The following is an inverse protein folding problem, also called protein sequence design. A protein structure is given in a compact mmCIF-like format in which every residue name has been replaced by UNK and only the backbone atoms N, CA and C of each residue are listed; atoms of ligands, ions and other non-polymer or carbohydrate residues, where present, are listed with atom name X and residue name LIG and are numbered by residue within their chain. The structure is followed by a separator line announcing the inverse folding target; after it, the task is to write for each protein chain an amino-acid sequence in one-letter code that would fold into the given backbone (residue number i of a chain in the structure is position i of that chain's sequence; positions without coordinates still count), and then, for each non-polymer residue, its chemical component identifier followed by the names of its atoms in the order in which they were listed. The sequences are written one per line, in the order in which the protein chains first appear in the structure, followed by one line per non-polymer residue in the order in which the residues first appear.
data_IF_551727551336
#
_entry.id   IF_551727551336
#
_cell.length_a   1.000
_cell.length_b   1.000
_cell.length_c   1.000
_cell.angle_alpha   90.00
_cell.angle_beta   90.00
_cell.angle_gamma   90.00
#
_symmetry.space_group_name_H-M   'P 1'
#
loop_
_entity.id
_entity.type
_entity.pdbx_description
1 polymer ?
#
# COMPACT_ATOMS: atom_id res chain seq x y z
N UNK A 1 -13.43 1.55 19.48
CA UNK A 1 -12.44 1.69 19.19
C UNK A 1 -11.91 2.54 19.61
N UNK A 2 -11.89 4.11 19.99
CA UNK A 2 -10.84 5.28 20.69
C UNK A 2 -10.34 4.36 21.74
N UNK A 3 -10.78 2.90 22.62
CA UNK A 3 -9.72 2.70 23.47
C UNK A 3 -8.95 1.52 22.47
N UNK A 4 -9.69 0.33 22.25
CA UNK A 4 -9.01 -0.49 21.39
C UNK A 4 -7.84 -0.52 20.73
N UNK A 5 -8.38 0.49 19.52
CA UNK A 5 -7.69 1.15 18.56
C UNK A 5 -6.42 1.53 18.78
N UNK A 6 -7.02 2.73 20.11
CA UNK A 6 -5.60 3.20 20.50
C UNK A 6 -4.65 2.02 21.52
N UNK A 7 -4.69 1.13 21.81
CA UNK A 7 -4.26 0.28 22.71
C UNK A 7 -3.40 -0.92 21.63
N UNK A 8 -4.46 -1.24 20.71
CA UNK A 8 -3.66 -2.22 19.52
C UNK A 8 -2.46 -1.07 18.55
N UNK A 9 -2.88 0.09 18.39
CA UNK A 9 -1.60 1.46 17.94
C UNK A 9 -0.56 0.77 18.70
N UNK A 10 -1.00 1.95 19.75
CA UNK A 10 0.30 1.81 20.94
C UNK A 10 1.16 0.41 20.84
N UNK A 11 0.50 -0.74 21.07
CA UNK A 11 1.17 -1.95 21.85
C UNK A 11 1.79 -2.58 20.05
N UNK A 12 1.60 -1.88 19.00
CA UNK A 12 2.29 -2.54 17.50
C UNK A 12 3.31 -1.41 17.35
N UNK A 13 3.05 -0.45 18.07
CA UNK A 13 4.31 0.74 17.93
C UNK A 13 5.57 0.61 19.05
N UNK A 14 5.47 -0.18 19.80
CA UNK A 14 5.86 -0.36 21.13
C UNK A 14 6.35 -1.53 20.90
N UNK A 15 6.06 -2.51 20.41
CA UNK A 15 7.00 -3.68 19.92
C UNK A 15 7.65 -3.38 18.29
N UNK A 16 7.31 -2.75 17.23
CA UNK A 16 8.32 -2.36 16.93
C UNK A 16 9.18 -1.39 17.18
N UNK A 17 9.26 -0.52 18.08
CA UNK A 17 10.76 0.38 18.68
C UNK A 17 11.53 -0.88 19.59
N UNK A 18 10.57 -2.05 20.55
CA UNK A 18 11.67 -2.78 20.91
C UNK A 18 12.03 -3.93 20.08
N UNK A 19 11.53 -4.75 19.40
CA UNK A 19 12.14 -5.37 18.47
C UNK A 19 12.10 -4.49 16.62
N UNK A 20 13.01 -3.88 15.96
CA UNK A 20 13.00 -3.49 14.85
C UNK A 20 12.89 -4.05 13.46
N UNK A 21 13.45 -5.47 13.95
CA UNK A 21 13.79 -5.97 12.40
C UNK A 21 12.37 -7.36 12.37
N UNK A 22 10.97 -6.61 12.04
CA UNK A 22 9.48 -7.36 11.71
C UNK A 22 10.26 -8.05 10.39
N UNK A 23 9.72 -10.05 10.81
CA UNK A 23 9.55 -10.82 9.71
C UNK A 23 8.43 -11.01 9.07
N UNK A 24 8.25 -11.44 8.34
CA UNK A 24 6.42 -12.00 7.94
C UNK A 24 6.54 -13.60 8.70
N UNK A 25 5.29 -13.18 9.76
CA UNK A 25 4.48 -14.45 10.37
C UNK A 25 3.63 -14.93 9.73
N UNK A 26 3.30 -15.95 9.10
CA UNK A 26 1.87 -16.37 8.68
C UNK A 26 1.38 -18.07 9.63
N UNK A 27 0.11 -17.36 9.94
CA UNK A 27 -0.63 -18.31 11.29
C UNK A 27 -1.14 -19.38 10.04
N UNK A 28 -1.04 -20.92 10.30
CA UNK A 28 -1.64 -22.13 9.32
C UNK A 28 -2.90 -22.58 10.79
N UNK A 29 -3.61 -23.86 10.46
CA UNK A 29 -4.68 -23.96 10.68
C UNK A 29 -5.41 -23.04 11.54
N UNK A 30 -6.29 -22.09 11.14
CA UNK A 30 -7.35 -21.07 11.52
C UNK A 30 -6.26 -20.29 12.88
N UNK A 31 -5.13 -19.95 12.18
CA UNK A 31 -4.28 -19.08 13.48
C UNK A 31 -4.06 -19.87 14.41
N UNK A 32 -3.75 -21.36 14.57
CA UNK A 32 -3.22 -22.03 16.09
C UNK A 32 -1.58 -22.07 15.54
N UNK A 33 -1.25 -21.92 14.23
CA UNK A 33 0.26 -22.77 14.55
C UNK A 33 0.95 -21.08 13.91
N UNK A 34 1.45 -20.37 14.63
CA UNK A 34 2.86 -19.71 13.82
C UNK A 34 3.51 -19.98 13.00
N UNK A 35 4.06 -19.62 11.80
CA UNK A 35 5.20 -19.91 10.93
C UNK A 35 6.47 -18.84 10.62
N UNK A 36 7.08 -18.69 11.44
CA UNK A 36 8.11 -17.56 11.30
C UNK A 36 8.82 -17.57 9.86
N UNK A 37 9.04 -16.67 8.95
CA UNK A 37 9.65 -16.16 7.69
C UNK A 37 10.94 -15.71 8.39
N UNK A 38 11.76 -15.92 8.94
CA UNK A 38 13.02 -15.11 9.54
C UNK A 38 13.39 -14.13 8.54
N UNK A 39 13.54 -15.17 7.13
CA UNK A 39 14.65 -14.29 6.21
C UNK A 39 13.54 -13.38 5.35
N UNK A 40 12.40 -13.51 5.92
CA UNK A 40 12.00 -12.17 5.19
C UNK A 40 11.23 -11.20 5.93
N UNK A 41 12.20 -9.86 6.01
CA UNK A 41 11.39 -8.93 6.37
C UNK A 41 10.75 -8.13 5.98
N UNK A 42 9.77 -7.21 6.65
CA UNK A 42 8.08 -6.87 6.18
C UNK A 42 8.84 -4.96 6.52
N UNK A 43 8.11 -4.41 6.10
CA UNK A 43 8.18 -3.00 6.52
C UNK A 43 8.10 -2.72 7.46
N UNK A 44 7.10 -3.07 8.55
CA UNK A 44 6.50 -2.43 9.49
C UNK A 44 5.46 -3.68 9.88
N UNK A 45 4.99 -3.89 11.44
CA UNK A 45 4.67 -4.85 11.90
C UNK A 45 2.71 -4.79 11.56
N UNK A 46 2.52 -3.67 11.15
CA UNK A 46 1.00 -3.24 10.75
C UNK A 46 0.84 -4.13 9.15
N UNK A 47 1.60 -4.52 8.88
CA UNK A 47 2.00 -4.87 7.57
C UNK A 47 2.86 -6.89 7.42
N UNK A 48 2.17 -7.67 7.18
CA UNK A 48 2.39 -8.74 7.25
C UNK A 48 2.97 -9.55 8.67
N UNK A 49 2.98 -9.01 10.05
CA UNK A 49 3.33 -9.67 11.14
C UNK A 49 2.32 -10.20 11.99
N UNK A 50 1.18 -9.45 11.89
CA UNK A 50 0.32 -10.07 12.95
C UNK A 50 -0.67 -9.82 12.94
N UNK A 51 -1.17 -10.44 12.22
CA UNK A 51 -2.75 -10.80 11.55
C UNK A 51 -3.38 -10.08 10.81
N UNK A 52 -2.94 -8.40 10.85
CA UNK A 52 -3.41 -7.43 10.08
C UNK A 52 -4.22 -7.72 8.76
N UNK A 53 -3.09 -8.34 7.82
CA UNK A 53 -3.85 -8.81 6.49
C UNK A 53 -4.84 -9.37 6.70
N UNK A 54 -4.93 -10.39 7.31
CA UNK A 54 -6.41 -11.08 7.39
C UNK A 54 -7.68 -10.14 7.68
N UNK A 55 -7.61 -8.91 8.17
CA UNK A 55 -8.78 -8.25 8.49
C UNK A 55 -9.24 -7.12 7.10
N UNK A 56 -7.90 -6.86 6.19
CA UNK A 56 -8.58 -6.06 5.32
C UNK A 56 -9.55 -6.34 4.36
N UNK A 57 -10.17 -7.54 3.93
CA UNK A 57 -10.90 -7.72 3.51
C UNK A 57 -12.40 -7.60 4.00
N UNK A 58 -12.16 -7.29 5.46
CA UNK A 58 -13.71 -6.83 6.35
C UNK A 58 -13.68 -5.40 6.51
N UNK A 59 -12.71 -4.95 5.81
CA UNK A 59 -12.62 -3.32 6.52
C UNK A 59 -13.80 -2.65 5.61
N UNK A 60 -14.88 -3.03 4.38
CA UNK A 60 -15.48 -2.56 3.63
C UNK A 60 -17.24 -3.67 4.47
N UNK A 61 -17.26 -4.37 4.89
CA UNK A 61 -18.26 -5.27 5.67
C UNK A 61 -19.22 -4.03 6.66
N UNK A 62 -17.98 -3.09 7.04
CA UNK A 62 -19.23 -1.41 8.06
C UNK A 62 -18.53 -0.60 8.13
N UNK A 63 -18.90 0.19 8.23
CA UNK A 63 -18.46 1.90 8.58
C UNK A 63 -17.94 1.78 10.06
N UNK A 64 -16.97 2.63 10.58
CA UNK A 64 -16.59 2.31 12.29
C UNK A 64 -17.17 3.20 12.89
N UNK A 65 -18.37 4.01 12.12
CA UNK A 65 -18.95 5.19 12.54
C UNK A 65 -20.61 4.11 13.21
N UNK A 66 -20.69 3.09 12.68
CA UNK A 66 -21.88 2.19 12.81
C UNK A 66 -21.56 2.10 14.16
N UNK A 67 -22.97 1.89 15.26
CA UNK A 67 -22.86 0.93 17.00
C UNK A 67 -22.34 0.07 16.65
N UNK A 68 -21.91 -0.92 17.90
CA UNK A 68 -20.98 -1.91 17.66
C UNK A 68 -22.22 -3.10 18.01
N UNK A 69 -23.30 -2.78 18.51
CA UNK A 69 -24.20 -3.95 18.46
C UNK A 69 -24.79 -3.72 17.08
N UNK A 70 -24.82 -3.28 16.38
CA UNK A 70 -25.65 -3.21 14.59
C UNK A 70 -24.35 -4.00 13.63
N UNK A 71 -23.22 -4.31 13.98
CA UNK A 71 -22.10 -4.82 13.31
C UNK A 71 -22.58 -6.19 12.38
N UNK A 72 -22.20 -6.20 11.51
CA UNK A 72 -22.60 -7.63 10.69
C UNK A 72 -21.34 -8.73 11.22
N UNK A 73 -21.36 -9.85 11.10
CA UNK A 73 -20.72 -10.94 11.67
C UNK A 73 -19.54 -10.07 11.09
N UNK A 74 -18.14 -10.49 12.06
CA UNK A 74 -16.76 -10.48 11.92
C UNK A 74 -16.00 -9.12 12.04
N UNK A 75 -17.45 -7.97 11.84
CA UNK A 75 -17.21 -6.46 10.95
C UNK A 75 -16.59 -5.92 13.13
N UNK A 76 -17.06 -6.01 13.90
CA UNK A 76 -16.40 -5.89 15.46
C UNK A 76 -14.73 -5.53 15.27
N UNK A 77 -14.44 -7.16 15.23
CA UNK A 77 -12.87 -7.09 15.46
C UNK A 77 -12.17 -6.16 14.55
N UNK A 78 -12.66 -6.11 13.23
CA UNK A 78 -11.63 -4.96 12.27
C UNK A 78 -12.22 -4.08 12.66
N UNK A 79 -12.98 -3.72 12.54
CA UNK A 79 -13.52 -2.12 13.23
C UNK A 79 -13.30 -1.23 14.61
N UNK A 80 -13.11 -2.04 15.46
CA UNK A 80 -12.74 -1.84 16.83
C UNK A 80 -10.84 -2.03 17.31
N UNK A 81 -10.90 -2.81 16.71
CA UNK A 81 -8.96 -2.92 16.64
C UNK A 81 -8.58 -2.48 15.77
N UNK A 82 -8.50 -3.35 14.40
CA UNK A 82 -7.53 -3.24 13.26
C UNK A 82 -7.48 -2.22 12.15
N UNK A 83 -8.83 -1.81 11.96
CA UNK A 83 -8.64 -0.64 10.65
C UNK A 83 -8.69 0.63 11.70
N UNK A 84 -8.91 1.00 12.95
CA UNK A 84 -8.65 1.71 14.01
C UNK A 84 -6.77 2.04 13.91
N UNK A 85 -6.40 0.94 14.19
CA UNK A 85 -4.86 0.82 14.86
C UNK A 85 -4.23 1.53 13.51
N UNK A 86 -4.40 0.59 12.19
CA UNK A 86 -4.05 0.83 10.88
C UNK A 86 -4.65 2.50 10.36
N UNK A 87 -5.33 3.02 10.56
CA UNK A 87 -6.07 4.50 10.26
C UNK A 87 -5.05 5.39 11.41
N UNK A 88 -4.72 5.28 12.62
CA UNK A 88 -3.81 5.98 13.25
C UNK A 88 -2.32 6.21 12.79
N UNK A 89 -2.16 4.64 12.27
CA UNK A 89 -0.50 4.47 11.81
C UNK A 89 -0.51 5.18 10.23
N UNK A 90 -1.37 5.39 9.58
CA UNK A 90 -1.46 5.94 8.10
C UNK A 90 -1.32 7.70 8.62
N UNK A 91 -2.19 8.01 9.41
CA UNK A 91 -2.00 9.48 10.19
C UNK A 91 -0.40 9.53 10.39
N UNK A 92 -0.22 9.01 11.39
CA UNK A 92 1.04 9.14 12.01
C UNK A 92 2.34 9.23 10.21
N UNK A 93 2.16 8.32 9.80
CA UNK A 93 2.89 7.92 8.96
C UNK A 93 3.04 9.03 8.18
N UNK A 94 1.55 9.77 7.57
CA UNK A 94 0.92 10.82 6.85
C UNK A 94 2.09 12.35 7.32
N UNK A 95 1.15 12.41 9.00
CA UNK A 95 1.47 14.03 9.65
C UNK A 95 3.28 14.00 10.11
N UNK A 96 4.00 12.79 10.35
CA UNK A 96 4.88 12.79 10.54
C UNK A 96 5.21 12.72 12.06
N UNK A 97 6.10 11.76 12.73
CA UNK A 97 6.22 11.36 14.30
C UNK A 97 6.26 12.98 15.01
N UNK A 98 6.30 13.84 14.70
CA UNK A 98 6.60 15.03 15.53
C UNK A 98 5.36 15.79 15.95
N UNK A 99 4.79 15.60 14.52
CA UNK A 99 3.21 16.58 14.72
C UNK A 99 2.99 15.18 15.31
N UNK A 100 2.68 13.58 14.94
CA UNK A 100 1.85 12.69 15.69
C UNK A 100 2.10 12.76 17.14
N UNK A 101 3.25 12.71 17.59
CA UNK A 101 3.34 13.08 19.15
C UNK A 101 2.97 14.37 19.58
N UNK A 102 2.37 15.34 19.25
CA UNK A 102 2.14 16.62 19.54
C UNK A 102 0.72 16.14 19.52
N UNK A 103 -0.11 15.48 18.32
CA UNK A 103 -1.32 15.51 18.87
C UNK A 103 -1.63 14.10 20.09
N UNK A 104 -1.20 13.32 20.03
CA UNK A 104 -1.40 12.17 20.98
C UNK A 104 -1.22 12.90 22.38
N UNK A 105 -0.07 13.54 22.64
CA UNK A 105 0.04 14.65 23.94
C UNK A 105 -1.38 15.34 24.07
N UNK A 106 -1.36 16.06 23.40
CA UNK A 106 -2.56 17.04 23.32
C UNK A 106 -3.86 16.50 23.46
N UNK A 107 -4.17 15.29 22.76
CA UNK A 107 -5.24 14.71 23.38
C UNK A 107 -5.03 13.92 24.69
N UNK A 108 -4.47 13.18 24.72
CA UNK A 108 -4.14 12.81 26.44
C UNK A 108 -4.20 13.94 27.55
N UNK A 109 -3.80 15.13 27.38
CA UNK A 109 -4.12 16.01 28.32
C UNK A 109 -5.27 16.59 28.49
N UNK A 110 -6.10 16.98 27.70
CA UNK A 110 -7.75 17.53 27.30
C UNK A 110 -8.40 16.52 27.99
N UNK A 111 -8.18 15.46 27.30
CA UNK A 111 -9.37 14.10 27.47
C UNK A 111 -9.16 13.23 28.60
N UNK A 112 -7.67 13.63 29.44
CA UNK A 112 -7.62 12.50 30.80
C UNK A 112 -8.66 12.91 31.62
N UNK A 113 -8.94 11.70 32.46
CA UNK A 113 -10.42 11.40 33.10
C UNK A 113 -11.84 11.84 32.64
N UNK A 114 -11.69 12.34 31.29
CA UNK A 114 -13.35 12.25 30.72
C UNK A 114 -13.40 11.28 29.39
N UNK A 115 -14.79 11.21 29.16
CA UNK A 115 -15.30 10.27 28.23
C UNK A 115 -15.12 10.71 26.94
N UNK A 116 -14.32 10.97 25.85
CA UNK A 116 -14.03 11.33 24.26
C UNK A 116 -14.71 10.80 23.61
N UNK A 117 -15.82 11.88 22.43
CA UNK A 117 -16.44 11.03 21.44
C UNK A 117 -14.94 11.18 20.12
N UNK A 118 -14.97 10.22 19.12
CA UNK A 118 -14.59 10.22 18.15
C UNK A 118 -14.27 11.36 17.87
N UNK A 119 -15.12 12.01 17.46
CA UNK A 119 -14.81 14.10 16.83
C UNK A 119 -13.33 14.91 17.33
N UNK A 120 -13.87 14.72 19.04
CA UNK A 120 -12.78 15.16 20.09
C UNK A 120 -11.35 14.13 19.59
N UNK A 121 -11.19 13.54 19.24
CA UNK A 121 -9.90 13.33 18.73
C UNK A 121 -9.79 14.08 17.14
N UNK A 122 -10.99 13.66 16.45
CA UNK A 122 -10.71 14.43 14.62
C UNK A 122 -10.27 15.77 15.06
N UNK A 123 -11.17 16.53 16.17
CA UNK A 123 -10.98 17.83 16.06
C UNK A 123 -8.70 18.37 16.65
N UNK A 124 -8.65 17.18 17.17
CA UNK A 124 -7.08 17.27 17.96
C UNK A 124 -6.59 17.28 16.65
N UNK A 125 -6.62 16.24 15.90
CA UNK A 125 -5.53 16.16 14.71
C UNK A 125 -5.54 17.45 13.89
N UNK A 126 -6.95 18.27 14.03
CA UNK A 126 -6.69 18.86 12.45
C UNK A 126 -6.46 20.16 13.06
N UNK A 127 -6.37 20.12 14.83
CA UNK A 127 -6.20 21.73 15.51
C UNK A 127 -4.17 21.03 15.37
N UNK A 128 -3.86 20.50 15.92
CA UNK A 128 -2.54 20.02 15.84
C UNK A 128 -1.84 19.83 14.52
N UNK A 129 -2.57 19.81 13.60
CA UNK A 129 -1.69 19.04 12.01
C UNK A 129 -1.45 20.32 11.44
N UNK A 130 -2.46 21.91 11.66
CA UNK A 130 -3.04 22.84 10.96
C UNK A 130 -3.24 22.20 9.71
N UNK A 131 -4.05 21.58 9.15
CA UNK A 131 -5.02 20.59 8.19
C UNK A 131 -6.38 20.36 8.15
N UNK A 132 -6.91 20.34 7.49
CA UNK A 132 -8.31 20.01 7.43
C UNK A 132 -7.93 18.27 7.02
N UNK A 133 -7.97 17.59 7.98
CA UNK A 133 -7.98 15.80 8.14
C UNK A 133 -9.55 15.26 7.71
N UNK A 134 -10.98 16.42 7.32
CA UNK A 134 -12.22 15.35 7.64
C UNK A 134 -12.38 14.88 6.13
N UNK A 135 -11.61 15.02 5.29
CA UNK A 135 -11.95 13.91 3.62
C UNK A 135 -11.20 12.35 4.31
N UNK A 136 -9.72 12.79 5.20
CA UNK A 136 -9.52 11.21 5.94
C UNK A 136 -10.48 10.47 6.30
N UNK A 137 -10.85 11.16 7.42
CA UNK A 137 -12.35 10.83 8.46
C UNK A 137 -13.59 10.35 7.44
N UNK A 138 -14.11 11.16 7.03
CA UNK A 138 -14.89 10.47 5.97
C UNK A 138 -14.77 9.44 5.06
N UNK A 139 -13.85 8.88 5.28
CA UNK A 139 -13.35 7.71 4.15
C UNK A 139 -12.80 6.77 5.15
N UNK A 140 -12.27 6.71 6.22
CA UNK A 140 -12.00 5.35 7.03
C UNK A 140 -13.32 5.93 8.61
N UNK A 141 -13.32 6.87 8.47
CA UNK A 141 -14.54 6.48 9.89
C UNK A 141 -15.80 6.83 9.68
N UNK A 142 -16.30 7.43 8.78
CA UNK A 142 -18.09 7.37 8.46
C UNK A 142 -18.30 6.69 6.94
N UNK A 143 -17.21 6.13 6.36
CA UNK A 143 -17.89 5.32 5.16
C UNK A 143 -17.19 3.95 5.34
N UNK A 144 -17.43 3.08 4.63
CA UNK A 144 -16.76 1.68 4.66
C UNK A 144 -15.82 1.32 3.39
N UNK A 145 -14.99 2.91 2.72
CA UNK A 145 -14.45 2.68 1.38
C UNK A 145 -12.86 2.19 1.98
N UNK A 146 -12.78 1.78 0.59
CA UNK A 146 -11.00 1.11 0.86
C UNK A 146 -10.25 1.60 0.30
N UNK A 147 -8.80 1.83 0.49
CA UNK A 147 -8.02 2.08 -0.45
C UNK A 147 -7.29 0.93 -1.35
N UNK A 148 -7.16 0.76 -1.80
CA UNK A 148 -6.53 -0.22 -3.16
C UNK A 148 -5.98 0.71 -4.71
N UNK A 149 -4.01 0.88 -4.29
CA UNK A 149 -3.74 1.44 -5.08
C UNK A 149 -2.46 0.73 -5.68
N UNK A 150 -2.75 0.58 -7.48
CA UNK A 150 -1.93 -0.40 -8.01
C UNK A 150 -0.74 0.17 -9.02
N UNK A 151 0.08 -0.73 -9.35
CA UNK A 151 0.78 -0.33 -10.85
C UNK A 151 -0.44 -1.28 -11.72
N UNK A 152 -0.82 -0.51 -13.16
CA UNK A 152 -1.40 -0.74 -13.48
C UNK A 152 -0.57 -1.45 -14.82
N UNK A 153 0.06 -0.68 -15.92
CA UNK A 153 0.60 -1.00 -16.71
C UNK A 153 2.03 -0.33 -16.95
N UNK A 154 3.10 -1.15 -17.38
CA UNK A 154 4.73 -0.60 -17.74
C UNK A 154 4.87 -0.76 -19.08
N UNK A 155 5.30 0.14 -19.82
CA UNK A 155 5.67 -0.19 -21.18
C UNK A 155 6.77 0.64 -21.36
N UNK A 156 7.83 0.57 -21.92
CA UNK A 156 8.85 1.06 -22.61
C UNK A 156 9.30 0.32 -24.33
N UNK A 157 8.98 1.76 -24.86
CA UNK A 157 9.28 0.66 -25.98
C UNK A 157 10.92 1.92 -27.09
N UNK A 158 11.65 1.20 -27.61
CA UNK A 158 12.83 1.86 -28.33
C UNK A 158 12.21 2.93 -29.04
N UNK A 159 12.47 4.12 -29.56
CA UNK A 159 12.35 5.02 -29.77
C UNK A 159 13.18 5.01 -31.27
N UNK A 160 12.20 4.71 -32.31
CA UNK A 160 12.68 4.38 -33.44
C UNK A 160 13.22 5.96 -34.29
N UNK A 161 13.70 6.19 -34.97
CA UNK A 161 13.81 7.67 -36.03
C UNK A 161 12.75 7.76 -36.64
N UNK A 162 12.11 8.68 -37.01
CA UNK A 162 10.83 9.10 -37.68
C UNK A 162 10.93 8.26 -39.32
N UNK A 163 10.03 7.43 -39.74
CA UNK A 163 9.74 6.61 -41.24
C UNK A 163 8.80 6.78 -41.60
N UNK A 164 8.40 7.53 -42.71
CA UNK A 164 7.22 7.46 -43.15
C UNK A 164 7.02 8.68 -43.87
N UNK A 165 6.25 9.64 -45.03
CA UNK A 165 6.12 10.69 -45.68
C UNK A 165 6.00 12.01 -44.38
N UNK A 166 7.00 12.88 -44.67
CA UNK A 166 6.61 14.16 -43.57
C UNK A 166 6.38 15.81 -44.68
N UNK A 167 5.19 16.28 -44.51
CA UNK A 167 4.90 17.59 -45.09
C UNK A 167 6.18 18.31 -44.99
N UNK A 168 6.71 18.79 -45.79
CA UNK A 168 7.75 19.85 -46.15
C UNK A 168 7.35 21.13 -46.85
N UNK A 169 7.94 22.11 -47.26
CA UNK A 169 7.25 23.20 -47.96
C UNK A 169 7.41 22.81 -48.60
N UNK A 170 7.70 21.82 -49.82
CA UNK A 170 7.87 21.39 -51.06
C UNK A 170 6.69 20.05 -51.07
N UNK A 171 5.99 19.69 -50.73
CA UNK A 171 5.34 18.59 -50.03
C UNK A 171 5.65 17.71 -49.38
N UNK A 172 5.19 16.60 -49.54
CA UNK A 172 4.65 14.78 -49.01
C UNK A 172 6.68 14.56 -49.33
N UNK A 173 7.70 14.38 -48.60
CA UNK A 173 8.86 13.50 -49.00
C UNK A 173 8.88 12.55 -47.64
N UNK A 174 9.03 11.42 -48.59
CA UNK A 174 9.36 10.12 -47.90
C UNK A 174 10.75 10.12 -47.49
N UNK A 175 10.48 10.63 -46.03
CA UNK A 175 12.01 10.54 -44.97
C UNK A 175 12.38 8.94 -44.64
N UNK A 176 13.26 8.41 -45.50
CA UNK A 176 13.99 7.00 -44.76
C UNK A 176 14.98 6.99 -43.50
N UNK A 177 14.88 5.99 -42.90
CA UNK A 177 15.30 6.52 -40.88
C UNK A 177 16.70 6.58 -41.57
N UNK A 178 17.60 8.03 -41.33
CA UNK A 178 19.10 8.48 -42.01
C UNK A 178 19.59 8.05 -40.52
N UNK A 179 20.11 6.50 -40.61
CA UNK A 179 20.88 6.60 -39.19
C UNK A 179 22.13 7.36 -39.40
N UNK A 180 22.80 8.08 -38.71
CA UNK A 180 24.27 7.80 -38.01
C UNK A 180 24.18 7.13 -36.39
N UNK A 181 24.03 6.13 -36.42
CA UNK A 181 24.58 4.90 -35.18
C UNK A 181 25.23 5.74 -34.02
N UNK A 182 25.14 7.31 -33.75
CA UNK A 182 26.00 8.00 -33.13
C UNK A 182 24.93 8.65 -32.11
N UNK A 183 23.69 8.51 -32.14
CA UNK A 183 22.33 9.09 -31.03
C UNK A 183 22.44 8.09 -29.79
N UNK A 184 22.21 8.37 -29.18
CA UNK A 184 21.92 7.65 -27.42
C UNK A 184 20.28 7.29 -27.40
N UNK A 185 20.22 5.46 -27.67
CA UNK A 185 18.94 4.73 -27.41
C UNK A 185 17.91 5.12 -26.62
N UNK A 186 17.09 6.22 -26.90
CA UNK A 186 16.06 6.64 -26.51
C UNK A 186 14.89 5.43 -26.76
N UNK A 187 14.07 5.17 -25.31
CA UNK A 187 13.23 4.39 -24.68
C UNK A 187 11.76 5.57 -24.34
N UNK A 188 10.61 5.42 -25.64
CA UNK A 188 9.26 5.72 -24.51
C UNK A 188 8.85 4.76 -23.64
N UNK A 189 9.01 5.52 -22.51
CA UNK A 189 7.91 4.60 -21.51
C UNK A 189 6.74 5.60 -20.90
N UNK A 190 5.79 4.50 -20.85
CA UNK A 190 4.32 4.76 -19.96
C UNK A 190 4.23 3.75 -18.90
N UNK A 191 3.77 4.55 -17.67
CA UNK A 191 3.50 4.13 -16.41
C UNK A 191 2.61 4.54 -16.29
N UNK A 192 1.46 3.22 -16.06
CA UNK A 192 -0.18 3.59 -15.85
C UNK A 192 -0.17 3.30 -13.85
N UNK A 193 -0.69 3.72 -13.69
CA UNK A 193 -1.15 3.13 -11.90
C UNK A 193 -2.67 3.56 -11.61
N UNK A 194 -3.10 2.94 -10.72
CA UNK A 194 -4.78 2.63 -10.93
C UNK A 194 -4.89 2.56 -9.76
N UNK A 195 -6.17 3.24 -9.13
CA UNK A 195 -6.97 3.16 -7.75
C UNK A 195 -8.12 2.46 -7.90
N UNK A 196 -8.36 1.25 -7.34
CA UNK A 196 -9.56 0.58 -7.75
C UNK A 196 -10.42 0.59 -6.37
N UNK A 197 -9.79 1.34 -5.15
CA UNK A 197 -10.64 1.23 -3.88
C UNK A 197 -11.50 2.57 -4.02
N UNK A 198 -12.70 2.58 -3.63
CA UNK A 198 -13.16 3.86 -3.48
C UNK A 198 -12.69 4.89 -2.60
N UNK A 199 -11.70 4.77 -1.75
CA UNK A 199 -11.39 5.51 -0.94
C UNK A 199 -10.01 6.73 -2.05
N UNK A 200 -9.75 7.99 -1.78
CA UNK A 200 -8.48 8.63 -2.27
C UNK A 200 -7.69 9.30 -1.09
N UNK A 201 -6.37 8.76 -1.10
CA UNK A 201 -5.59 9.67 -0.75
C UNK A 201 -3.70 9.98 -1.73
N UNK A 202 -3.71 11.13 -1.37
CA UNK A 202 -2.20 11.40 -2.19
C UNK A 202 -1.57 10.77 -1.93
N UNK A 203 -0.50 10.17 -2.59
CA UNK A 203 0.69 8.95 -2.81
C UNK A 203 1.64 9.19 -3.66
N UNK A 204 2.46 8.84 -3.39
CA UNK A 204 4.20 8.65 -4.29
C UNK A 204 4.28 7.85 -5.01
N UNK A 205 4.69 7.68 -6.09
CA UNK A 205 4.81 6.89 -7.23
C UNK A 205 6.42 6.59 -7.57
N UNK A 206 7.15 5.53 -7.20
CA UNK A 206 9.10 5.93 -7.51
C UNK A 206 8.73 5.14 -8.64
N UNK A 207 9.48 5.38 -9.75
CA UNK A 207 9.75 4.69 -11.08
C UNK A 207 11.40 4.91 -10.70
N UNK A 208 11.76 3.42 -11.13
CA UNK A 208 13.30 3.07 -11.32
C UNK A 208 13.45 2.76 -12.67
N UNK A 209 14.81 3.08 -13.34
CA UNK A 209 15.43 2.81 -14.69
C UNK A 209 16.27 1.89 -14.40
N UNK A 210 16.58 1.06 -15.53
CA UNK A 210 17.55 0.02 -15.29
C UNK A 210 19.17 0.56 -15.44
N UNK A 211 19.07 1.67 -15.93
CA UNK A 211 20.67 2.70 -15.62
C UNK A 211 20.20 2.98 -13.97
N UNK A 212 19.47 2.59 -12.95
CA UNK A 212 19.36 3.31 -11.89
C UNK A 212 18.90 4.81 -11.49
N UNK A 213 18.76 5.02 -12.35
CA UNK A 213 18.02 6.44 -12.59
C UNK A 213 16.48 6.22 -11.51
N UNK A 214 16.24 7.20 -10.84
CA UNK A 214 15.23 7.53 -9.98
C UNK A 214 14.17 8.87 -10.26
N UNK A 215 12.90 8.74 -10.37
CA UNK A 215 12.13 9.69 -10.24
C UNK A 215 10.81 9.34 -9.63
N UNK A 216 10.22 10.22 -8.41
CA UNK A 216 9.11 10.26 -7.68
C UNK A 216 8.20 11.22 -8.38
N UNK A 217 7.21 10.52 -8.40
CA UNK A 217 5.44 11.69 -8.93
C UNK A 217 4.94 11.49 -7.81
N UNK A 218 4.15 12.76 -7.51
CA UNK A 218 3.03 12.60 -6.84
C UNK A 218 1.34 12.73 -7.64
N UNK A 219 0.95 11.68 -7.09
CA UNK A 219 -0.42 11.57 -7.85
C UNK A 219 -1.32 12.02 -6.21
N UNK A 220 -2.74 12.85 -6.13
CA UNK A 220 -3.23 13.33 -5.32
C UNK A 220 -4.68 11.83 -5.82
N UNK A 221 -4.67 11.18 -6.06
CA UNK A 221 -5.24 9.76 -6.30
C UNK A 221 -7.38 10.23 -6.84
N UNK A 222 -7.22 11.10 -6.90
CA UNK A 222 -8.55 11.64 -7.47
C UNK A 222 -9.32 10.62 -8.43
N UNK A 223 -8.56 11.22 -9.29
CA UNK A 223 -8.74 10.40 -10.86
C UNK A 223 -8.62 8.41 -10.30
N UNK A 224 -9.30 7.57 -11.11
CA UNK A 224 -9.50 6.54 -10.85
C UNK A 224 -7.55 6.14 -11.71
N UNK A 225 -7.55 6.79 -12.14
CA UNK A 225 -5.32 6.14 -12.66
C UNK A 225 -5.11 8.05 -13.26
N UNK A 226 -3.73 7.17 -13.05
CA UNK A 226 -2.43 8.07 -13.70
C UNK A 226 -1.99 7.66 -14.48
N UNK A 227 -1.34 8.81 -15.76
CA UNK A 227 -0.49 8.18 -16.62
C UNK A 227 1.07 8.87 -16.26
N UNK A 228 2.20 8.26 -16.66
CA UNK A 228 3.12 9.18 -16.47
C UNK A 228 4.35 8.49 -17.46
N UNK A 229 4.55 10.02 -18.42
CA UNK A 229 4.88 9.32 -19.60
C UNK A 229 6.72 10.24 -19.80
N UNK A 230 7.77 9.27 -19.78
CA UNK A 230 8.74 9.61 -19.84
C UNK A 230 9.47 9.17 -21.34
N UNK A 231 10.76 10.09 -21.49
CA UNK A 231 11.73 9.59 -23.11
C UNK A 231 12.90 9.55 -22.60
N UNK A 232 13.36 8.59 -21.93
CA UNK A 232 15.13 8.11 -21.33
C UNK A 232 16.07 7.23 -22.28
N UNK A 233 17.13 7.59 -22.30
CA UNK A 233 17.96 6.18 -22.80
C UNK A 233 18.37 5.22 -21.85
N UNK A 234 17.15 5.19 -21.09
CA UNK A 234 16.96 3.70 -20.01
C UNK A 234 15.23 3.16 -19.98
N UNK A 235 15.14 2.36 -19.96
CA UNK A 235 14.17 1.27 -19.88
C UNK A 235 13.43 1.72 -18.69
N UNK A 236 12.12 1.26 -17.99
CA UNK A 236 11.71 1.10 -16.59
C UNK A 236 11.99 -0.41 -15.98
N UNK A 237 12.50 -0.45 -15.00
CA UNK A 237 12.97 -1.27 -14.33
C UNK A 237 12.21 -1.90 -13.07
N UNK A 238 11.52 -0.57 -12.64
CA UNK A 238 11.19 -1.16 -10.87
C UNK A 238 9.99 0.45 -11.25
N UNK A 239 8.53 -0.19 -10.91
CA UNK A 239 7.96 1.00 -10.20
C UNK A 239 6.94 0.50 -8.68
N UNK A 240 7.22 1.40 -7.79
CA UNK A 240 6.62 1.40 -6.59
C UNK A 240 5.56 2.77 -6.24
N UNK A 241 4.33 1.90 -5.78
CA UNK A 241 3.17 3.32 -5.06
C UNK A 241 3.38 2.59 -4.03
N UNK A 242 3.38 4.34 -2.94
CA UNK A 242 3.61 4.07 -1.86
C UNK A 242 5.28 3.55 -1.00
N UNK A 243 6.00 3.99 -1.85
CA UNK A 243 7.65 3.60 -1.48
C UNK A 243 7.86 3.20 -0.07
N UNK A 244 6.95 3.70 0.66
CA UNK A 244 7.74 4.68 2.04
C UNK A 244 6.41 3.31 3.01
N UNK A 245 5.73 3.15 2.52
CA UNK A 245 4.11 2.56 2.96
C UNK A 245 3.48 3.37 3.90
N UNK A 246 3.25 4.61 3.62
CA UNK A 246 2.55 5.60 4.19
C UNK A 246 0.94 5.36 4.27
N UNK A 247 0.72 4.79 3.31
CA UNK A 247 -0.62 4.22 3.70
C UNK A 247 -0.74 2.85 3.34
N UNK A 248 -1.00 2.74 4.88
CA UNK A 248 -1.18 1.23 5.71
C UNK A 248 -2.72 0.46 5.74
N UNK A 249 -3.55 1.73 5.37
CA UNK A 249 -4.88 1.16 4.95
C UNK A 249 -5.05 0.23 3.61
N UNK A 250 -4.18 0.72 2.86
CA UNK A 250 -4.27 -0.39 1.40
C UNK A 250 -4.53 -1.65 1.51
N UNK A 251 -5.50 -2.48 0.91
CA UNK A 251 -6.36 -3.53 0.94
C UNK A 251 -5.45 -4.49 0.67
N UNK A 252 -4.38 -4.54 -0.77
CA UNK A 252 -3.68 -4.52 -1.52
C UNK A 252 -2.23 -4.63 -1.25
N UNK A 253 -1.47 -4.50 -0.81
CA UNK A 253 0.10 -4.41 -0.77
C UNK A 253 0.98 -5.03 -2.50
N UNK A 254 0.07 -6.08 -2.57
CA UNK A 254 1.01 -7.01 -3.25
C UNK A 254 0.61 -6.18 -4.75
N UNK A 255 -0.21 -5.40 -5.13
CA UNK A 255 -0.39 -5.10 -6.40
C UNK A 255 0.22 -3.47 -6.54
N UNK A 256 0.70 -3.15 -5.35
CA UNK A 256 1.53 -1.77 -6.01
C UNK A 256 2.80 -1.67 -6.14
N UNK A 257 2.96 -3.28 -6.48
CA UNK A 257 4.65 -2.38 -7.00
C UNK A 257 4.79 -3.60 -8.63
N UNK A 258 6.04 -3.35 -9.62
CA UNK A 258 6.05 -3.69 -10.86
C UNK A 258 7.29 -4.09 -10.75
N UNK A 259 8.00 -5.17 -11.75
CA UNK A 259 9.58 -5.21 -12.07
C UNK A 259 9.31 -5.76 -13.71
N UNK A 260 10.53 -5.05 -14.35
CA UNK A 260 10.47 -5.59 -15.36
C UNK A 260 11.43 -6.98 -15.45
N UNK A 261 11.68 -7.33 -14.77
CA UNK A 261 12.79 -9.22 -14.13
C UNK A 261 12.19 -9.67 -12.96
N UNK A 262 10.63 -10.40 -13.66
CA UNK A 262 10.03 -10.96 -11.93
C UNK A 262 10.54 -12.03 -11.92
N UNK A 263 11.05 -12.35 -10.14
CA UNK A 263 11.21 -13.25 -9.93
C UNK A 263 10.67 -14.85 -9.74
N UNK A 264 9.84 -15.20 -11.21
CA UNK A 264 8.93 -15.83 -11.35
C UNK A 264 8.75 -17.52 -11.10
N UNK A 265 10.61 -17.79 -11.07
CA UNK A 265 10.68 -18.86 -10.20
C UNK A 265 10.97 -19.13 -8.93
N UNK A 266 11.21 -18.01 -7.78
CA UNK A 266 11.01 -17.93 -6.54
C UNK A 266 9.58 -18.06 -6.14
N UNK A 267 8.61 -16.97 -6.73
CA UNK A 267 6.93 -17.09 -6.95
C UNK A 267 6.41 -18.41 -6.88
N UNK A 268 6.92 -19.74 -8.06
CA UNK A 268 6.60 -20.59 -8.15
C UNK A 268 7.04 -21.59 -7.06
N UNK A 269 7.80 -21.70 -6.66
CA UNK A 269 8.52 -22.30 -5.18
C UNK A 269 7.86 -21.96 -4.23
N UNK A 270 7.42 -20.46 -4.13
CA UNK A 270 6.64 -20.57 -2.88
C UNK A 270 5.33 -21.27 -2.74
N UNK A 271 4.64 -21.25 -3.69
CA UNK A 271 2.92 -21.69 -4.28
C UNK A 271 3.41 -23.07 -4.12
N UNK A 272 4.23 -23.78 -4.97
CA UNK A 272 4.61 -25.23 -4.53
C UNK A 272 4.82 -25.80 -3.32
N UNK A 273 5.26 -25.19 -2.30
CA UNK A 273 6.08 -25.41 -1.06
C UNK A 273 4.97 -24.98 -0.36
N UNK A 274 3.74 -23.84 -0.06
CA UNK A 274 2.72 -24.05 0.23
C UNK A 274 1.54 -25.40 0.17
N UNK A 275 1.87 -25.42 -1.08
CA UNK A 275 0.69 -26.81 -1.14
C UNK A 275 0.98 -27.86 -0.77
N UNK A 276 2.58 -28.03 -0.93
CA UNK A 276 2.95 -29.33 -0.09
C UNK A 276 2.91 -29.17 1.33
N UNK A 277 3.09 -28.31 1.82
CA UNK A 277 2.73 -27.95 3.23
C UNK A 277 1.48 -28.81 3.52
N UNK A 278 0.27 -28.17 2.43
CA UNK A 278 -1.09 -28.47 2.78
C UNK A 278 -1.51 -30.14 2.66
N UNK A 279 -0.61 -30.28 1.56
CA UNK A 279 -0.71 -31.63 1.42
C UNK A 279 0.12 -32.51 2.51
N UNK A 280 0.69 -32.18 3.16
CA UNK A 280 1.17 -33.23 4.03
C UNK A 280 0.75 -32.87 5.25
N UNK A 281 0.17 -32.11 5.84
CA UNK A 281 -0.95 -31.67 6.93
C UNK A 281 -2.23 -32.27 6.52
N UNK A 282 -2.58 -32.52 5.31
CA UNK A 282 -3.99 -33.47 4.68
C UNK A 282 -3.60 -35.22 5.03
N UNK A 283 -1.85 -35.28 4.72
CA UNK A 283 -2.41 -36.63 5.00
C UNK A 283 -1.93 -36.71 6.37
N UNK A 284 -1.23 -36.30 6.97
CA UNK A 284 -0.86 -36.11 8.85
C UNK A 284 -2.21 -36.42 9.44
N UNK A 285 -3.63 -35.66 8.77
CA UNK A 285 -4.68 -35.40 9.31
C UNK A 285 -5.49 -36.86 9.20
N UNK A 286 -5.22 -37.69 8.47
CA UNK A 286 -5.58 -38.99 7.28
C UNK A 286 -4.77 -40.17 7.95
N UNK A 287 -3.76 -39.78 8.68
CA UNK A 287 -2.50 -40.89 9.55
C UNK A 287 -3.30 -40.81 10.93
N UNK A 288 -3.59 -39.97 11.50
CA UNK A 288 -4.06 -39.74 12.94
C UNK A 288 -5.47 -40.13 13.18
N UNK A 289 -6.32 -40.40 12.08
CA UNK A 289 -7.12 -41.03 12.09
C UNK A 289 -7.37 -42.46 11.77
N UNK A 290 -6.15 -43.40 10.99
CA UNK A 290 -5.79 -44.64 10.90
C UNK A 290 -5.10 -45.59 11.97
#
# INVERSE_FOLDING_TARGET
WLDEGFNTYSTTRTMEKAFPNPVLVRRYLEGFIPVVYSSVPVAERTVGADLYDGFRSMFKLDRMSRPSWKYGPGAYRANSYTKPAMMLRTLENYLGWETWQRVMSTYFDRWKFRHPMPQNFFDVVNEVSGQDMSWFFDQTYYSSNVFDYAVGSVESRRVRPPKGYQETEEGLKFVKPSVPDTGEVQYQSTVFVRRWGEAIFPIEVKITFDNGDEVVEKWDGRERWARFDYVKPAKVAKVEVDPNNVLVLDVNHTNNSWTAKPKAHRAAIKWASKWAIWLQNLMEFFAFFS
#
